data_IF_512201405353
#
_entry.id   IF_512201405353
#
_cell.length_a   1.000
_cell.length_b   1.000
_cell.length_c   1.000
_cell.angle_alpha   90.00
_cell.angle_beta   90.00
_cell.angle_gamma   90.00
#
_symmetry.space_group_name_H-M   'P 1'
#
loop_
_entity.id
_entity.type
_entity.pdbx_description
1 polymer ?
#
# COMPACT_ATOMS: atom_id res chain seq x y z
N UNK A 1 37.50 23.17 -26.03
CA UNK A 1 37.29 24.38 -25.67
C UNK A 1 37.21 24.51 -24.45
N UNK A 2 37.57 25.08 -23.07
CA UNK A 2 37.86 25.30 -22.03
C UNK A 2 36.59 25.85 -21.16
N UNK A 3 36.12 25.32 -20.00
CA UNK A 3 35.46 25.99 -19.16
C UNK A 3 35.62 27.45 -18.84
N UNK A 4 34.36 27.81 -18.70
CA UNK A 4 34.23 29.04 -18.00
C UNK A 4 33.30 28.46 -16.49
N UNK A 5 33.96 28.62 -15.02
CA UNK A 5 33.37 28.26 -14.27
C UNK A 5 33.20 29.82 -13.66
N UNK A 6 32.71 30.39 -14.28
CA UNK A 6 32.11 31.91 -13.87
C UNK A 6 30.79 32.52 -14.63
N UNK A 7 29.88 31.82 -14.71
CA UNK A 7 28.62 32.34 -14.81
C UNK A 7 28.40 32.75 -13.14
N UNK A 8 28.31 34.00 -12.48
CA UNK A 8 28.42 34.24 -11.21
C UNK A 8 26.63 33.84 -10.69
N UNK A 9 25.69 33.97 -11.48
CA UNK A 9 24.27 33.71 -11.44
C UNK A 9 24.05 32.10 -11.49
N UNK A 10 24.36 31.79 -12.01
CA UNK A 10 24.94 29.98 -12.20
C UNK A 10 25.70 29.34 -10.52
N UNK A 11 26.34 29.56 -10.07
CA UNK A 11 26.85 29.82 -8.59
C UNK A 11 26.16 29.94 -7.81
N UNK A 12 24.96 31.54 -8.15
CA UNK A 12 24.44 32.09 -7.11
C UNK A 12 23.41 30.70 -6.77
N UNK A 13 22.60 30.63 -8.00
CA UNK A 13 21.53 29.33 -7.85
C UNK A 13 22.17 27.81 -6.74
N UNK A 14 23.10 27.75 -7.34
CA UNK A 14 23.91 26.53 -6.64
C UNK A 14 23.87 26.16 -5.82
N UNK A 15 23.93 27.82 -4.99
CA UNK A 15 24.58 27.88 -3.26
C UNK A 15 23.03 28.27 -2.90
N UNK A 16 21.94 29.01 -4.06
CA UNK A 16 20.51 29.05 -3.18
C UNK A 16 19.75 27.17 -3.08
N UNK A 17 19.99 26.43 -4.01
CA UNK A 17 19.81 25.30 -3.50
C UNK A 17 20.07 24.54 -2.43
N UNK A 18 21.93 24.67 -2.25
CA UNK A 18 22.24 23.75 -1.52
C UNK A 18 22.05 24.53 -0.05
N UNK A 19 21.21 25.73 0.35
CA UNK A 19 20.52 26.47 1.46
C UNK A 19 19.38 25.88 1.58
N UNK A 20 18.91 25.68 0.90
CA UNK A 20 17.61 24.85 0.82
C UNK A 20 17.18 23.80 0.70
N UNK A 21 18.76 22.80 1.31
CA UNK A 21 18.37 21.62 1.57
C UNK A 21 18.55 21.10 2.67
N UNK A 22 17.61 20.03 3.29
CA UNK A 22 17.73 19.70 4.36
C UNK A 22 19.12 19.85 5.51
N UNK A 23 19.51 20.05 6.25
CA UNK A 23 21.17 20.05 7.29
C UNK A 23 21.02 18.44 7.62
N UNK A 24 22.43 17.91 7.69
CA UNK A 24 22.43 17.18 8.28
C UNK A 24 22.46 17.01 9.95
N UNK A 25 22.11 16.23 10.29
CA UNK A 25 21.78 16.41 12.18
C UNK A 25 23.02 15.99 12.80
N UNK A 26 23.28 16.96 13.85
CA UNK A 26 24.22 16.57 14.71
C UNK A 26 24.67 15.66 15.38
N UNK A 27 23.74 15.16 15.67
CA UNK A 27 23.89 13.25 16.20
C UNK A 27 22.53 12.43 15.39
N UNK A 28 23.02 11.07 15.23
CA UNK A 28 22.25 10.07 14.87
C UNK A 28 20.79 9.96 15.39
N UNK A 29 19.87 9.88 14.49
CA UNK A 29 18.76 9.81 14.97
C UNK A 29 18.44 8.68 16.27
N UNK A 30 19.27 7.51 16.35
CA UNK A 30 19.41 7.03 17.62
C UNK A 30 19.39 7.67 18.78
N UNK A 31 20.00 8.46 18.78
CA UNK A 31 20.32 9.81 20.01
C UNK A 31 19.58 10.41 20.21
N UNK A 32 18.52 11.05 19.75
CA UNK A 32 17.65 12.09 20.03
C UNK A 32 15.81 11.64 19.27
N UNK A 33 15.14 11.68 20.47
CA UNK A 33 13.77 11.72 19.57
C UNK A 33 13.68 13.43 18.95
N UNK A 34 13.19 13.26 17.26
CA UNK A 34 12.87 14.33 16.46
C UNK A 34 11.77 14.89 16.76
N UNK A 35 11.21 16.23 16.92
CA UNK A 35 10.05 16.80 17.05
C UNK A 35 9.74 17.97 15.79
N UNK A 36 8.58 18.52 15.19
CA UNK A 36 8.90 19.63 14.78
C UNK A 36 9.43 20.71 15.14
N UNK A 37 9.43 20.84 16.08
CA UNK A 37 10.07 22.49 16.63
C UNK A 37 11.26 22.55 16.77
N UNK A 38 12.22 21.33 16.25
CA UNK A 38 13.88 21.49 15.60
C UNK A 38 13.87 21.91 14.57
N UNK A 39 12.81 22.10 13.86
CA UNK A 39 12.86 22.06 12.18
C UNK A 39 12.22 23.84 11.86
N UNK A 40 11.91 24.23 13.07
CA UNK A 40 11.13 25.91 12.71
C UNK A 40 12.20 27.10 11.97
N UNK A 41 13.17 26.84 12.31
CA UNK A 41 14.58 27.83 12.03
C UNK A 41 14.20 26.77 10.51
N UNK A 42 14.66 25.96 10.04
CA UNK A 42 14.18 25.40 8.91
C UNK A 42 13.41 26.33 7.93
N UNK A 43 12.59 25.79 8.35
CA UNK A 43 10.93 26.22 8.05
C UNK A 43 11.27 27.53 7.34
N UNK A 44 11.63 28.52 8.26
CA UNK A 44 11.66 30.04 8.36
C UNK A 44 12.26 30.55 6.75
N UNK A 45 13.28 29.77 7.05
CA UNK A 45 14.75 29.83 5.91
C UNK A 45 13.85 30.08 4.24
N UNK A 46 13.30 28.34 4.44
CA UNK A 46 12.73 27.45 3.32
C UNK A 46 11.39 29.00 2.83
N UNK A 47 10.77 29.24 3.42
CA UNK A 47 9.72 30.28 3.38
C UNK A 47 10.20 31.58 2.68
N UNK A 48 11.14 31.69 3.12
CA UNK A 48 11.86 33.04 2.59
C UNK A 48 12.38 32.91 1.24
N UNK A 49 13.47 31.75 1.10
CA UNK A 49 14.94 31.60 0.18
C UNK A 49 13.49 31.04 -1.06
N UNK A 50 12.60 30.17 -1.15
CA UNK A 50 12.18 29.05 -1.77
C UNK A 50 11.08 30.08 -3.05
N UNK A 51 10.75 31.19 -2.63
CA UNK A 51 10.35 31.99 -3.55
C UNK A 51 11.52 32.83 -4.45
N UNK A 52 12.24 33.18 -3.95
CA UNK A 52 13.44 33.47 -4.55
C UNK A 52 13.90 32.76 -5.61
N UNK A 53 14.28 31.29 -5.34
CA UNK A 53 15.08 30.58 -6.10
C UNK A 53 13.84 30.06 -7.12
N UNK A 54 12.08 30.33 -7.02
CA UNK A 54 11.55 29.96 -7.60
C UNK A 54 11.79 31.35 -8.90
N UNK A 55 11.56 32.37 -8.26
CA UNK A 55 11.72 33.47 -9.45
C UNK A 55 13.22 33.12 -10.26
N UNK A 56 14.56 32.94 -9.58
CA UNK A 56 15.83 32.52 -10.53
C UNK A 56 15.32 31.81 -11.29
N UNK A 57 15.23 30.72 -11.07
CA UNK A 57 14.74 29.48 -12.07
C UNK A 57 13.96 29.59 -13.41
N UNK A 58 12.51 30.64 -12.99
CA UNK A 58 11.71 31.27 -14.05
C UNK A 58 12.38 31.97 -14.57
N UNK A 59 13.46 32.95 -14.44
CA UNK A 59 14.23 34.20 -15.15
C UNK A 59 15.45 33.63 -16.05
N UNK A 60 16.10 32.17 -15.72
CA UNK A 60 16.97 30.72 -16.62
C UNK A 60 16.57 30.13 -16.76
N UNK A 61 15.49 29.70 -17.26
CA UNK A 61 14.83 28.00 -17.62
C UNK A 61 15.09 27.73 -18.79
N UNK A 62 15.40 28.83 -19.90
CA UNK A 62 15.90 28.03 -21.46
C UNK A 62 17.66 27.87 -21.47
N UNK A 63 18.44 28.15 -20.09
CA UNK A 63 19.51 28.06 -20.02
C UNK A 63 19.81 26.63 -19.13
N UNK A 64 18.70 26.48 -17.88
CA UNK A 64 18.75 25.46 -17.19
C UNK A 64 18.45 24.09 -17.99
N UNK A 65 17.63 24.49 -18.31
CA UNK A 65 16.84 23.51 -19.20
C UNK A 65 17.55 22.76 -21.00
N UNK A 66 18.49 23.67 -21.27
CA UNK A 66 18.75 23.20 -22.85
C UNK A 66 20.68 23.50 -22.76
N UNK A 67 21.33 23.88 -21.81
CA UNK A 67 22.48 23.73 -21.87
C UNK A 67 23.39 22.52 -21.26
N UNK A 68 24.06 21.98 -22.35
CA UNK A 68 24.54 20.43 -21.89
C UNK A 68 25.63 20.22 -20.25
N UNK A 69 26.04 22.00 -19.91
CA UNK A 69 27.19 21.64 -18.77
C UNK A 69 26.59 21.75 -17.85
N UNK A 70 25.08 22.11 -17.62
CA UNK A 70 24.47 22.53 -16.40
C UNK A 70 23.91 20.98 -15.49
N UNK A 71 24.44 20.18 -16.45
CA UNK A 71 24.05 18.45 -15.28
C UNK A 71 24.21 18.64 -13.72
N UNK A 72 25.54 19.48 -13.49
CA UNK A 72 25.29 19.16 -12.47
C UNK A 72 24.22 20.04 -10.82
N UNK A 73 24.03 21.15 -11.60
CA UNK A 73 22.99 22.09 -11.40
C UNK A 73 21.55 21.36 -11.33
N UNK A 74 21.38 20.88 -12.70
CA UNK A 74 19.91 20.45 -12.77
C UNK A 74 19.90 18.61 -12.03
N UNK A 75 21.25 17.88 -11.68
CA UNK A 75 20.80 17.18 -10.43
C UNK A 75 20.67 17.85 -9.13
N UNK A 76 21.08 18.56 -8.98
CA UNK A 76 21.17 19.13 -7.35
C UNK A 76 19.59 19.84 -7.11
N UNK A 77 19.06 20.89 -7.91
CA UNK A 77 17.98 20.79 -8.14
C UNK A 77 16.45 19.87 -8.12
N UNK A 78 16.95 18.61 -8.89
CA UNK A 78 16.11 17.55 -8.75
C UNK A 78 15.73 16.73 -7.40
N UNK A 79 17.09 17.24 -6.84
CA UNK A 79 17.72 16.37 -5.21
C UNK A 79 17.10 17.21 -4.72
N UNK A 80 17.05 18.58 -4.51
CA UNK A 80 16.08 19.72 -4.05
C UNK A 80 14.85 19.35 -3.31
N UNK A 81 14.52 19.12 -4.55
CA UNK A 81 12.79 19.34 -5.12
C UNK A 81 12.26 17.58 -4.49
N UNK A 82 12.99 16.42 -4.86
CA UNK A 82 12.49 15.58 -4.21
C UNK A 82 12.18 15.79 -2.57
N UNK A 83 13.55 16.21 -2.54
CA UNK A 83 13.75 16.66 -0.81
C UNK A 83 11.62 17.41 -0.34
N UNK A 84 11.94 18.30 -0.71
CA UNK A 84 11.01 19.11 -0.55
C UNK A 84 9.49 18.51 -0.73
N UNK A 85 9.63 17.79 -1.70
CA UNK A 85 7.43 17.14 -1.95
C UNK A 85 7.81 16.02 -1.37
N UNK A 86 8.76 15.51 -0.32
CA UNK A 86 9.05 13.69 0.04
C UNK A 86 7.67 13.60 1.21
N UNK A 87 6.91 12.77 1.36
CA UNK A 87 5.89 12.13 2.04
C UNK A 87 5.74 13.04 3.51
N UNK A 88 4.33 13.38 4.12
CA UNK A 88 4.20 14.25 5.16
C UNK A 88 5.67 13.86 6.51
N UNK A 89 6.34 14.49 6.06
CA UNK A 89 7.13 14.35 7.73
C UNK A 89 7.63 15.10 8.54
N UNK A 90 8.16 15.62 9.96
CA UNK A 90 8.55 16.46 10.45
C UNK A 90 8.91 17.93 10.13
N UNK A 91 9.56 17.65 9.40
CA UNK A 91 10.57 18.65 8.52
C UNK A 91 10.15 19.67 7.74
N UNK A 92 8.56 18.71 6.74
CA UNK A 92 7.82 18.82 5.46
C UNK A 92 7.44 20.57 5.63
N UNK A 93 7.06 21.14 5.06
CA UNK A 93 6.90 22.75 5.09
C UNK A 93 4.93 22.57 4.79
N UNK A 94 4.15 23.06 5.84
CA UNK A 94 2.79 22.75 6.35
C UNK A 94 2.40 23.65 6.11
N UNK A 95 0.89 23.52 5.63
CA UNK A 95 -0.07 24.67 5.47
C UNK A 95 0.22 25.59 4.37
N UNK A 96 -0.05 27.30 4.56
CA UNK A 96 0.27 28.16 3.56
C UNK A 96 1.34 27.65 2.15
N UNK A 97 2.30 27.17 2.42
CA UNK A 97 2.90 26.71 2.08
C UNK A 97 2.81 25.48 0.95
N UNK A 98 1.53 24.81 0.52
CA UNK A 98 0.90 24.40 -0.49
C UNK A 98 1.17 24.94 -1.91
N UNK A 99 1.11 25.96 -1.91
CA UNK A 99 1.23 26.67 -3.46
C UNK A 99 2.81 26.38 -3.70
N UNK A 100 3.73 26.34 -2.50
CA UNK A 100 5.26 26.33 -2.86
C UNK A 100 5.61 24.61 -3.18
N UNK A 101 4.89 24.18 -2.58
CA UNK A 101 5.48 22.53 -2.49
C UNK A 101 4.99 22.05 -3.96
N UNK A 102 3.87 22.55 -4.34
CA UNK A 102 3.14 22.22 -5.69
C UNK A 102 3.56 22.73 -6.97
N UNK A 103 4.79 24.44 -7.01
CA UNK A 103 5.51 24.81 -7.59
C UNK A 103 6.32 23.68 -8.14
N UNK A 104 6.97 22.97 -6.75
CA UNK A 104 8.27 21.95 -6.13
C UNK A 104 8.09 20.94 -7.87
N UNK A 105 6.96 20.49 -7.08
CA UNK A 105 6.07 19.09 -8.10
C UNK A 105 6.54 19.28 -9.63
N UNK A 106 6.02 20.76 -9.65
CA UNK A 106 5.70 20.86 -11.42
C UNK A 106 7.31 21.23 -12.06
N UNK A 107 8.05 21.70 -10.86
CA UNK A 107 9.37 21.90 -12.05
C UNK A 107 10.19 20.05 -11.73
N UNK A 108 9.64 19.66 -10.64
CA UNK A 108 10.56 18.59 -10.79
C UNK A 108 10.29 17.84 -12.13
N UNK A 109 8.69 17.54 -12.33
CA UNK A 109 7.82 16.79 -13.34
C UNK A 109 8.78 17.58 -15.03
N UNK A 110 9.00 18.39 -14.85
CA UNK A 110 9.61 19.29 -15.80
C UNK A 110 11.11 18.82 -16.31
N UNK A 111 12.16 19.45 -14.65
CA UNK A 111 13.39 18.59 -15.06
C UNK A 111 13.40 17.60 -15.27
N UNK A 112 12.74 16.47 -14.62
CA UNK A 112 13.17 14.77 -14.83
C UNK A 112 12.69 14.44 -16.16
N UNK A 113 11.79 15.13 -17.20
CA UNK A 113 11.12 14.84 -18.42
C UNK A 113 12.81 14.94 -19.37
N UNK A 114 13.59 15.78 -19.01
CA UNK A 114 14.66 16.28 -19.71
C UNK A 114 16.15 15.59 -18.85
N UNK A 115 15.91 14.70 -18.20
CA UNK A 115 17.02 14.38 -17.17
C UNK A 115 18.01 13.09 -18.06
N UNK A 116 18.81 13.34 -18.34
CA UNK A 116 20.29 12.44 -18.91
C UNK A 116 20.88 11.93 -17.69
N UNK A 117 21.77 10.94 -18.88
CA UNK A 117 22.65 9.72 -18.07
C UNK A 117 23.60 10.77 -16.95
N UNK A 118 23.88 11.72 -17.53
CA UNK A 118 25.11 12.98 -16.67
C UNK A 118 24.25 13.63 -15.49
N UNK A 119 23.37 13.80 -15.53
CA UNK A 119 23.03 14.03 -14.45
C UNK A 119 22.39 12.73 -13.47
N UNK A 120 21.90 11.91 -13.89
CA UNK A 120 21.56 10.61 -13.30
C UNK A 120 22.78 10.11 -12.67
N UNK A 121 24.18 10.26 -12.71
CA UNK A 121 25.55 9.84 -12.78
C UNK A 121 25.78 11.02 -11.39
N UNK A 122 25.54 12.68 -11.19
CA UNK A 122 25.38 13.51 -10.40
C UNK A 122 24.87 13.04 -9.21
N UNK A 123 23.72 12.54 -9.19
CA UNK A 123 22.31 11.94 -8.35
C UNK A 123 22.70 11.21 -7.70
N UNK A 124 22.94 9.68 -8.63
CA UNK A 124 23.68 8.52 -7.60
C UNK A 124 24.50 8.75 -7.24
N UNK A 125 25.61 9.35 -7.19
CA UNK A 125 26.91 9.47 -6.63
C UNK A 125 26.19 10.21 -5.03
N UNK A 126 25.47 11.59 -4.98
CA UNK A 126 24.64 12.09 -4.15
C UNK A 126 23.94 11.11 -3.59
N UNK A 127 23.16 10.05 -3.80
CA UNK A 127 22.72 9.34 -2.49
C UNK A 127 23.63 8.22 -1.84
N UNK A 128 24.70 7.35 -2.79
CA UNK A 128 25.85 6.50 -2.55
C UNK A 128 26.50 7.24 -1.22
N UNK A 129 27.02 8.81 -1.19
CA UNK A 129 27.70 9.25 -0.42
C UNK A 129 26.58 9.29 1.07
N UNK A 130 25.21 9.91 0.86
CA UNK A 130 24.51 10.77 2.00
C UNK A 130 23.93 9.33 2.52
N UNK A 131 23.76 8.20 1.78
CA UNK A 131 23.00 7.01 2.21
C UNK A 131 23.83 5.83 2.44
N UNK A 132 24.96 5.84 2.50
CA UNK A 132 25.76 5.01 2.74
C UNK A 132 25.55 4.60 4.60
N UNK A 133 25.46 3.39 4.67
CA UNK A 133 25.57 2.58 6.11
C UNK A 133 25.68 3.63 7.33
N UNK A 134 27.14 3.95 7.49
CA UNK A 134 27.11 4.64 8.51
C UNK A 134 27.15 6.33 8.28
N UNK A 135 26.28 6.52 8.01
CA UNK A 135 26.12 8.19 7.87
C UNK A 135 24.94 8.33 7.63
N UNK A 136 23.71 7.47 6.77
CA UNK A 136 22.21 8.09 6.18
C UNK A 136 21.68 8.24 7.27
N UNK A 137 21.83 7.80 9.13
CA UNK A 137 20.71 8.56 10.27
C UNK A 137 20.89 10.00 10.17
N UNK A 138 22.31 10.42 9.95
CA UNK A 138 22.33 12.13 9.61
C UNK A 138 21.19 12.79 8.33
N UNK A 139 20.80 12.44 7.77
CA UNK A 139 20.96 12.49 6.14
C UNK A 139 18.93 12.81 5.80
N UNK A 140 18.48 13.35 6.61
CA UNK A 140 16.87 12.63 6.70
C UNK A 140 16.33 13.29 5.01
N UNK A 141 17.01 14.83 4.97
CA UNK A 141 16.48 15.14 3.48
C UNK A 141 16.43 13.76 2.13
N UNK A 142 18.06 13.57 2.53
CA UNK A 142 18.39 12.56 1.34
C UNK A 142 17.30 11.31 1.31
N UNK A 143 17.12 10.41 2.37
CA UNK A 143 16.42 9.36 2.99
C UNK A 143 15.45 9.87 2.77
N UNK A 144 14.06 10.55 2.56
CA UNK A 144 13.00 10.92 2.00
C UNK A 144 13.27 11.72 0.79
N UNK A 145 14.02 12.22 0.42
CA UNK A 145 13.93 12.65 -0.96
C UNK A 145 14.49 11.37 -2.20
N UNK A 146 15.23 10.33 -1.42
CA UNK A 146 15.25 8.96 -2.45
C UNK A 146 14.29 8.60 -2.61
N UNK A 147 13.38 8.03 -1.59
CA UNK A 147 12.13 7.81 -2.08
C UNK A 147 10.96 8.49 -3.30
N UNK A 148 11.37 9.87 -3.22
CA UNK A 148 10.48 10.50 -3.92
C UNK A 148 11.19 10.13 -5.19
N UNK A 149 12.47 10.81 -4.87
CA UNK A 149 12.97 10.68 -6.72
C UNK A 149 12.97 9.22 -7.27
N UNK A 150 12.84 8.08 -6.83
CA UNK A 150 12.21 6.66 -7.27
C UNK A 150 10.81 6.42 -7.84
N UNK A 151 10.20 7.49 -6.85
CA UNK A 151 8.53 7.15 -7.56
C UNK A 151 8.27 8.00 -8.91
N UNK A 152 9.25 9.63 -8.76
CA UNK A 152 8.99 10.44 -9.68
C UNK A 152 10.08 10.15 -11.21
N UNK A 153 10.76 9.44 -10.92
CA UNK A 153 11.56 9.21 -11.67
C UNK A 153 11.79 8.17 -12.54
N UNK A 154 11.05 7.29 -12.25
CA UNK A 154 11.16 6.13 -12.59
C UNK A 154 8.81 5.65 -12.74
N UNK A 155 8.39 6.30 -12.79
CA UNK A 155 6.78 6.35 -13.04
C UNK A 155 6.53 6.24 -14.39
N UNK A 156 7.02 6.86 -15.30
CA UNK A 156 7.08 7.13 -17.01
C UNK A 156 7.76 5.94 -17.66
N UNK A 157 7.82 4.96 -17.42
CA UNK A 157 8.18 3.66 -18.12
C UNK A 157 9.59 3.62 -18.39
N UNK A 158 10.67 4.38 -17.36
CA UNK A 158 11.63 4.22 -17.42
C UNK A 158 12.02 3.39 -16.62
N UNK A 159 13.34 2.63 -16.56
CA UNK A 159 13.36 1.37 -15.65
C UNK A 159 14.89 1.49 -15.39
N UNK A 160 14.58 1.26 -14.08
CA UNK A 160 15.95 1.05 -13.50
C UNK A 160 17.20 0.02 -13.64
N UNK A 161 18.11 0.34 -13.89
CA UNK A 161 19.78 -0.21 -13.68
C UNK A 161 19.84 -1.17 -12.88
N UNK A 162 20.30 -1.80 -13.11
CA UNK A 162 21.11 -3.04 -12.09
C UNK A 162 21.68 -2.64 -11.28
N UNK A 163 22.82 -1.28 -10.84
CA UNK A 163 23.49 -0.63 -10.06
C UNK A 163 21.96 0.48 -9.38
N UNK A 164 21.39 0.55 -9.54
CA UNK A 164 20.42 1.44 -9.10
C UNK A 164 19.16 0.50 -8.44
N UNK A 165 19.48 -0.18 -8.91
CA UNK A 165 18.41 -1.52 -8.12
C UNK A 165 19.37 -1.91 -6.90
N UNK A 166 20.35 -2.68 -7.21
CA UNK A 166 21.35 -2.94 -6.19
C UNK A 166 21.14 -2.10 -4.80
N UNK A 167 21.37 -0.88 -5.24
CA UNK A 167 21.42 0.29 -4.58
C UNK A 167 20.03 0.30 -3.39
N UNK A 168 19.50 0.73 -4.29
CA UNK A 168 17.94 0.48 -3.54
C UNK A 168 17.47 0.04 -2.79
N UNK A 169 18.10 -1.50 -2.93
CA UNK A 169 17.66 -2.77 -2.08
C UNK A 169 18.63 -2.38 -0.79
N UNK A 170 19.92 -2.00 -0.99
CA UNK A 170 20.51 -1.61 0.31
C UNK A 170 20.20 -0.76 0.63
N UNK A 171 19.73 0.23 0.71
CA UNK A 171 19.24 1.34 1.02
C UNK A 171 18.37 1.27 2.06
N UNK A 172 17.31 0.18 1.16
CA UNK A 172 15.78 -0.19 1.92
C UNK A 172 16.07 -1.05 3.09
N UNK A 173 17.16 -1.49 2.73
CA UNK A 173 17.39 -2.38 3.89
C UNK A 173 18.01 -1.74 5.39
N UNK A 174 18.69 -1.07 4.91
CA UNK A 174 19.70 -0.28 5.71
C UNK A 174 18.51 0.66 6.79
N UNK A 175 17.62 1.64 5.79
CA UNK A 175 16.87 2.29 6.56
C UNK A 175 15.38 1.36 7.23
N UNK A 176 15.26 0.22 6.80
CA UNK A 176 14.69 -0.69 7.92
C UNK A 176 15.23 -1.06 9.35
N UNK A 177 16.23 -1.11 9.80
CA UNK A 177 17.04 -1.41 10.29
C UNK A 177 16.70 -0.53 11.42
N UNK A 178 16.30 1.06 11.51
CA UNK A 178 15.28 1.86 12.33
C UNK A 178 14.36 1.03 13.47
N UNK A 179 14.54 1.23 14.23
CA UNK A 179 13.02 1.10 15.34
C UNK A 179 11.74 1.21 14.78
N UNK A 180 11.99 2.97 14.78
CA UNK A 180 10.90 3.94 14.02
C UNK A 180 10.12 3.82 12.92
N UNK A 181 8.76 3.69 13.25
CA UNK A 181 7.90 2.82 12.37
C UNK A 181 7.58 3.98 10.78
N UNK A 182 8.13 4.99 11.02
CA UNK A 182 8.21 5.62 9.43
C UNK A 182 9.51 5.32 9.03
N UNK A 183 10.34 4.65 9.32
CA UNK A 183 11.45 4.30 8.42
C UNK A 183 11.06 2.64 8.25
N UNK A 184 10.71 2.22 8.67
CA UNK A 184 10.05 0.95 8.18
C UNK A 184 9.55 1.25 6.90
N UNK A 185 8.23 1.87 7.25
CA UNK A 185 7.18 2.30 6.20
C UNK A 185 8.18 2.90 5.03
N UNK A 186 9.30 3.74 4.92
CA UNK A 186 10.09 4.33 3.64
C UNK A 186 10.54 3.39 3.25
N UNK A 187 11.06 2.42 3.98
CA UNK A 187 11.66 0.76 3.36
C UNK A 187 10.98 0.46 2.50
N UNK A 188 9.88 -0.09 2.96
CA UNK A 188 8.42 -0.62 1.94
C UNK A 188 8.27 -0.18 1.05
N UNK A 189 8.34 1.55 0.77
CA UNK A 189 8.11 1.95 -0.18
C UNK A 189 9.27 2.44 -1.11
N UNK A 190 10.77 2.37 -0.75
CA UNK A 190 11.61 2.08 -1.72
C UNK A 190 11.74 1.04 -2.30
N UNK A 191 11.22 -0.28 -1.48
CA UNK A 191 11.35 -1.37 -2.36
C UNK A 191 9.94 -1.60 -3.16
N UNK A 192 8.59 -0.81 -3.13
CA UNK A 192 7.73 -1.15 -3.74
C UNK A 192 7.97 -0.42 -4.89
N UNK A 193 8.69 0.75 -4.87
CA UNK A 193 8.86 1.27 -6.30
C UNK A 193 9.90 0.60 -7.48
N UNK A 194 10.99 0.05 -6.61
CA UNK A 194 11.84 -0.80 -7.14
C UNK A 194 11.21 -1.87 -7.86
N UNK A 195 10.30 -2.57 -7.00
CA UNK A 195 9.35 -3.73 -7.94
C UNK A 195 8.91 -3.38 -8.67
N UNK A 196 8.02 -2.27 -8.86
CA UNK A 196 7.37 -2.13 -9.91
C UNK A 196 7.93 -1.87 -10.84
N UNK A 197 8.82 -1.02 -10.77
CA UNK A 197 9.72 -0.33 -12.36
C UNK A 197 10.88 -0.34 -12.52
N UNK A 198 11.20 -2.17 -11.81
CA UNK A 198 12.29 -2.59 -12.51
C UNK A 198 12.52 -3.73 -13.44
N UNK A 199 13.24 -4.31 -14.10
CA UNK A 199 12.94 -5.59 -15.34
C UNK A 199 12.56 -6.92 -14.09
N UNK A 200 11.82 -7.07 -14.45
CA UNK A 200 11.41 -8.64 -13.36
C UNK A 200 12.89 -9.43 -13.62
N UNK A 201 13.23 -9.49 -15.06
CA UNK A 201 14.58 -10.57 -14.76
C UNK A 201 15.45 -10.08 -13.99
N UNK A 202 16.08 -9.07 -13.37
CA UNK A 202 17.03 -8.34 -12.93
C UNK A 202 16.36 -8.89 -11.43
N UNK A 203 15.45 -8.19 -10.79
CA UNK A 203 15.27 -8.60 -9.82
C UNK A 203 15.15 -10.03 -9.30
N UNK A 204 14.85 -11.09 -10.34
CA UNK A 204 14.54 -12.97 -10.33
C UNK A 204 15.83 -13.13 -10.02
N UNK A 205 16.95 -12.31 -11.11
CA UNK A 205 18.13 -13.26 -11.47
C UNK A 205 18.78 -13.06 -9.90
N UNK A 206 18.99 -11.99 -9.48
CA UNK A 206 19.35 -10.98 -7.99
C UNK A 206 18.92 -12.30 -6.90
N UNK A 207 16.97 -12.26 -6.85
CA UNK A 207 16.42 -12.87 -5.91
C UNK A 207 15.86 -11.79 -4.60
N UNK A 208 16.01 -10.19 -5.10
CA UNK A 208 15.93 -8.95 -4.71
C UNK A 208 14.52 -9.48 -4.03
N UNK A 209 13.50 -9.85 -4.51
CA UNK A 209 11.90 -10.35 -3.89
C UNK A 209 12.06 -11.39 -2.74
N UNK A 210 12.81 -12.33 -2.92
CA UNK A 210 13.18 -13.16 -1.55
C UNK A 210 13.67 -12.49 -0.68
N UNK A 211 14.96 -11.57 -0.67
CA UNK A 211 15.22 -10.57 0.48
C UNK A 211 14.16 -9.58 0.86
N UNK A 212 13.26 -8.94 0.31
CA UNK A 212 12.97 -7.73 0.47
C UNK A 212 11.39 -8.82 0.98
N UNK A 213 11.02 -10.18 1.04
CA UNK A 213 10.05 -10.72 1.61
C UNK A 213 10.61 -11.03 2.87
N UNK A 214 11.54 -11.71 2.90
CA UNK A 214 12.08 -11.93 4.91
C UNK A 214 12.51 -10.75 5.89
N UNK A 215 12.65 -9.64 5.14
CA UNK A 215 12.51 -8.55 5.70
C UNK A 215 11.78 -8.05 6.41
N UNK A 216 10.82 -7.88 5.12
CA UNK A 216 9.79 -6.94 4.91
C UNK A 216 8.25 -7.42 6.14
N UNK A 217 8.28 -9.50 5.98
CA UNK A 217 7.46 -10.27 6.62
C UNK A 217 7.92 -10.12 8.51
N UNK A 218 9.05 -9.86 8.48
CA UNK A 218 9.36 -9.83 9.98
C UNK A 218 8.99 -8.68 10.56
N UNK A 219 8.37 -7.57 10.06
CA UNK A 219 7.68 -6.45 10.58
C UNK A 219 5.56 -6.86 10.62
N UNK A 220 5.62 -7.67 9.93
CA UNK A 220 4.27 -8.04 9.71
C UNK A 220 4.01 -8.85 11.25
N UNK A 221 4.58 -9.06 11.73
CA UNK A 221 4.52 -10.25 13.44
C UNK A 221 4.19 -8.44 14.37
N UNK A 222 4.73 -7.73 14.28
CA UNK A 222 4.50 -6.29 14.90
C UNK A 222 3.00 -5.43 14.54
N UNK A 223 2.32 -5.22 15.57
CA UNK A 223 1.27 -3.90 15.55
C UNK A 223 1.81 -2.61 15.11
N UNK A 224 2.07 -2.00 13.89
CA UNK A 224 2.22 -0.64 13.29
C UNK A 224 1.02 0.12 13.45
N UNK A 225 1.44 1.09 13.03
CA UNK A 225 0.00 1.68 12.86
C UNK A 225 -0.09 1.52 11.44
N UNK A 226 -1.76 1.99 11.03
CA UNK A 226 -2.39 1.63 9.56
C UNK A 226 -1.91 1.75 8.04
N UNK A 227 -0.85 2.93 8.25
CA UNK A 227 -0.05 3.48 6.89
C UNK A 227 1.20 2.47 6.70
N UNK A 228 1.97 2.25 7.90
CA UNK A 228 3.37 1.82 7.99
C UNK A 228 2.51 0.25 7.36
N UNK A 229 1.44 -0.25 7.91
CA UNK A 229 1.06 -1.97 7.77
C UNK A 229 0.75 -2.13 6.69
N UNK A 230 -0.41 -0.86 5.64
CA UNK A 230 -0.49 -0.70 4.26
C UNK A 230 0.71 -1.33 3.65
N UNK A 231 1.79 -0.41 3.86
CA UNK A 231 3.06 -0.15 2.82
C UNK A 231 3.69 -1.23 3.18
N UNK A 232 4.06 -2.13 4.37
CA UNK A 232 4.44 -3.28 4.66
C UNK A 232 3.43 -4.57 3.42
N UNK A 233 2.71 -4.53 3.63
CA UNK A 233 1.68 -5.70 2.84
C UNK A 233 1.55 -5.28 1.50
N UNK A 234 1.62 -4.26 1.16
CA UNK A 234 1.57 -3.46 -0.17
C UNK A 234 2.93 -3.94 -1.16
N UNK A 235 3.84 -3.78 -0.47
CA UNK A 235 5.84 -4.59 -0.57
C UNK A 235 5.48 -5.80 -0.96
N UNK A 236 4.97 -6.61 0.19
CA UNK A 236 4.67 -7.99 0.23
C UNK A 236 3.76 -8.53 -0.87
N UNK A 237 3.49 -7.40 -1.47
CA UNK A 237 1.89 -8.41 -2.43
C UNK A 237 3.19 -8.02 -3.95
N UNK A 238 3.61 -7.27 -3.60
CA UNK A 238 4.49 -6.57 -4.97
C UNK A 238 5.77 -7.77 -4.91
N UNK A 239 5.98 -8.52 -4.22
CA UNK A 239 7.65 -9.79 -4.14
C UNK A 239 6.69 -10.44 -5.09
N UNK A 240 5.26 -10.85 -4.75
CA UNK A 240 4.80 -12.27 -5.42
C UNK A 240 4.23 -12.42 -6.91
N UNK A 241 4.08 -10.90 -7.46
CA UNK A 241 4.60 -10.52 -8.95
C UNK A 241 5.90 -10.76 -9.08
N UNK A 242 6.60 -10.89 -8.32
CA UNK A 242 8.16 -11.06 -9.21
C UNK A 242 8.19 -12.74 -9.37
N UNK A 243 7.58 -13.92 -9.16
CA UNK A 243 7.58 -14.98 -8.85
C UNK A 243 7.49 -15.74 -10.15
N UNK A 244 8.17 -16.35 -10.88
CA UNK A 244 7.76 -16.63 -12.41
C UNK A 244 6.83 -18.08 -12.55
N UNK A 245 6.80 -19.37 -11.47
CA UNK A 245 6.50 -20.19 -11.26
C UNK A 245 5.60 -20.18 -10.11
N UNK A 246 4.70 -21.06 -9.83
CA UNK A 246 3.96 -21.08 -8.90
C UNK A 246 4.16 -22.77 -8.71
N UNK A 247 5.87 -22.41 -7.82
CA UNK A 247 6.24 -24.15 -7.23
C UNK A 247 5.64 -23.45 -5.78
N UNK A 248 6.59 -24.74 -5.26
CA UNK A 248 6.07 -24.89 -3.60
C UNK A 248 6.59 -24.10 -2.70
N UNK A 249 7.20 -23.03 -3.25
CA UNK A 249 8.05 -22.09 -2.59
C UNK A 249 6.93 -21.17 -2.43
N UNK A 250 7.25 -20.37 -3.48
CA UNK A 250 5.37 -19.49 -3.58
C UNK A 250 4.26 -19.88 -2.66
N UNK A 251 3.82 -21.16 -2.72
CA UNK A 251 2.60 -21.46 -2.10
C UNK A 251 3.19 -21.36 -0.27
N UNK A 252 4.20 -21.41 -0.08
CA UNK A 252 4.56 -21.52 1.40
C UNK A 252 4.20 -20.46 2.12
N UNK A 253 4.99 -18.94 1.28
CA UNK A 253 5.32 -17.34 1.54
C UNK A 253 3.30 -17.02 1.02
N UNK A 254 3.09 -17.61 0.59
CA UNK A 254 1.07 -17.02 0.54
C UNK A 254 0.24 -17.58 1.54
N UNK A 255 0.76 -18.55 2.01
CA UNK A 255 0.26 -19.22 3.38
C UNK A 255 0.69 -18.68 4.48
N UNK A 256 2.04 -18.48 4.63
CA UNK A 256 2.36 -17.65 5.98
C UNK A 256 1.56 -16.16 6.12
N UNK A 257 1.59 -15.31 4.25
CA UNK A 257 1.03 -14.12 5.01
C UNK A 257 -0.59 -14.60 5.09
N UNK A 258 -1.59 -15.50 4.51
CA UNK A 258 -2.91 -15.61 5.02
C UNK A 258 -2.53 -16.02 6.64
N UNK A 259 -1.46 -16.68 6.96
CA UNK A 259 -2.10 -16.86 8.31
C UNK A 259 -1.58 -15.79 9.44
N UNK A 260 -0.24 -15.16 8.87
CA UNK A 260 -0.29 -14.07 9.60
C UNK A 260 -1.28 -12.84 9.72
N UNK A 261 -2.22 -12.40 8.48
CA UNK A 261 -2.90 -12.01 8.04
C UNK A 261 -4.20 -12.19 9.29
N UNK A 262 -4.81 -13.43 8.83
CA UNK A 262 -5.87 -13.78 9.71
C UNK A 262 -5.65 -13.39 11.00
N UNK A 263 -4.55 -14.08 11.69
CA UNK A 263 -4.42 -13.74 13.25
C UNK A 263 -3.99 -12.03 13.69
N UNK A 264 -3.46 -11.38 12.48
CA UNK A 264 -3.23 -9.65 12.71
C UNK A 264 -5.12 -9.18 12.73
N UNK A 265 -5.76 -9.54 11.63
CA UNK A 265 -7.10 -8.96 11.91
C UNK A 265 -7.54 -9.40 13.57
N UNK A 266 -7.69 -10.78 13.53
CA UNK A 266 -8.93 -10.96 14.86
C UNK A 266 -8.03 -10.66 16.30
N UNK A 267 -6.88 -10.07 16.01
CA UNK A 267 -5.69 -9.01 16.93
C UNK A 267 -5.75 -7.61 17.26
N UNK A 268 -6.66 -7.45 16.16
CA UNK A 268 -6.81 -5.92 15.68
C UNK A 268 -7.72 -5.07 16.40
N UNK A 269 -7.10 -4.15 17.18
CA UNK A 269 -8.49 -3.44 18.21
C UNK A 269 -9.38 -2.38 17.39
N UNK A 270 -8.51 -2.21 16.59
CA UNK A 270 -9.22 -0.87 15.24
C UNK A 270 -10.12 -1.31 14.03
N UNK A 271 -11.07 -0.61 13.54
CA UNK A 271 -11.79 -1.09 13.12
C UNK A 271 -11.03 -1.07 11.29
N UNK A 272 -10.31 0.46 11.13
CA UNK A 272 -9.66 0.88 10.05
C UNK A 272 -8.63 -0.07 9.66
N UNK A 273 -7.90 -0.77 10.64
CA UNK A 273 -6.99 -1.77 10.31
C UNK A 273 -7.12 -2.88 10.04
N UNK A 274 -7.82 -3.21 10.57
CA UNK A 274 -9.21 -4.71 9.94
C UNK A 274 -9.48 -4.54 8.75
N UNK A 275 -10.05 -3.44 8.56
CA UNK A 275 -10.51 -3.34 7.20
C UNK A 275 -9.57 -3.10 5.72
N UNK A 276 -7.87 -2.92 6.64
CA UNK A 276 -6.99 -2.64 5.80
C UNK A 276 -6.24 -4.06 5.48
N UNK A 277 -5.98 -5.15 6.19
CA UNK A 277 -5.76 -6.45 6.95
C UNK A 277 -6.78 -7.24 5.95
N UNK A 278 -7.92 -7.41 6.00
CA UNK A 278 -9.48 -7.69 4.90
C UNK A 278 -9.15 -7.74 4.06
N UNK A 279 -8.58 -6.46 3.53
CA UNK A 279 -8.72 -6.31 1.95
C UNK A 279 -7.26 -6.96 1.48
N UNK A 280 -6.69 -7.05 2.48
CA UNK A 280 -5.03 -8.12 1.99
C UNK A 280 -5.36 -9.44 1.63
N UNK A 281 -6.61 -9.84 2.59
CA UNK A 281 -6.59 -11.18 2.75
C UNK A 281 -7.54 -11.41 1.17
N UNK A 282 -8.48 -10.55 0.98
CA UNK A 282 -9.01 -10.37 -0.06
C UNK A 282 -8.05 -10.77 -1.13
N UNK A 283 -7.27 -9.63 -1.47
CA UNK A 283 -6.49 -9.64 -2.88
C UNK A 283 -5.74 -10.89 -2.75
N UNK A 284 -5.36 -11.44 -1.59
CA UNK A 284 -4.58 -12.54 -1.59
C UNK A 284 -5.25 -14.24 -2.52
N UNK A 285 -6.62 -13.95 -1.73
CA UNK A 285 -7.60 -14.91 -2.32
C UNK A 285 -8.45 -15.15 -3.74
N UNK A 286 -7.78 -14.22 -4.34
CA UNK A 286 -7.71 -14.03 -5.71
C UNK A 286 -6.60 -13.95 -6.61
N UNK A 287 -5.59 -13.61 -5.62
CA UNK A 287 -4.06 -13.38 -6.32
C UNK A 287 -3.33 -14.06 -7.55
N UNK A 288 -3.30 -15.65 -7.64
CA UNK A 288 -3.21 -16.09 -8.42
C UNK A 288 -4.19 -16.72 -9.52
N UNK A 289 -5.26 -16.46 -9.34
CA UNK A 289 -6.21 -16.52 -10.38
C UNK A 289 -6.39 -16.43 -11.82
N UNK A 290 -6.53 -17.47 -12.68
CA UNK A 290 -6.28 -16.69 -14.33
C UNK A 290 -7.10 -15.58 -14.78
N UNK A 291 -8.18 -15.49 -14.01
CA UNK A 291 -9.28 -14.31 -14.18
C UNK A 291 -8.86 -13.09 -13.15
N UNK A 292 -8.05 -12.73 -12.54
CA UNK A 292 -7.51 -11.77 -11.95
C UNK A 292 -8.19 -10.25 -11.78
N UNK A 293 -8.00 -10.15 -12.89
CA UNK A 293 -8.57 -8.23 -13.69
C UNK A 293 -9.99 -8.49 -13.33
N UNK A 294 -10.54 -9.79 -13.93
CA UNK A 294 -12.18 -9.51 -13.77
C UNK A 294 -12.26 -9.56 -12.73
N UNK A 295 -11.82 -10.40 -11.23
CA UNK A 295 -12.59 -10.62 -10.32
C UNK A 295 -12.26 -9.14 -9.40
N UNK A 296 -11.18 -8.47 -9.72
CA UNK A 296 -10.96 -7.13 -9.05
C UNK A 296 -11.73 -6.39 -9.80
N UNK A 297 -12.33 -6.15 -11.06
CA UNK A 297 -13.44 -5.33 -11.38
C UNK A 297 -15.00 -5.70 -10.99
N UNK A 298 -14.93 -6.70 -10.48
CA UNK A 298 -16.19 -7.42 -10.43
C UNK A 298 -15.99 -6.71 -8.69
N UNK A 299 -15.39 -6.95 -7.83
CA UNK A 299 -15.55 -6.55 -6.07
C UNK A 299 -15.31 -5.15 -6.33
N UNK A 300 -14.85 -4.23 -7.28
CA UNK A 300 -14.83 -2.58 -7.34
C UNK A 300 -16.15 -2.38 -7.31
N UNK A 301 -17.39 -3.13 -7.79
CA UNK A 301 -18.20 -2.45 -8.42
C UNK A 301 -19.65 -1.99 -6.69
N UNK A 302 -20.16 -1.35 -7.21
CA UNK A 302 -21.42 -1.07 -5.86
C UNK A 302 -22.13 -2.04 -5.49
N UNK A 303 -22.06 -2.37 -4.81
CA UNK A 303 -23.14 -3.88 -4.93
C UNK A 303 -24.34 -3.41 -4.41
N UNK A 304 -24.63 -2.05 -3.50
CA UNK A 304 -25.95 -1.71 -3.85
C UNK A 304 -26.71 -1.93 -5.29
N UNK A 305 -26.15 -1.50 -6.20
CA UNK A 305 -26.77 -1.80 -7.12
C UNK A 305 -27.15 -3.61 -7.48
N UNK A 306 -28.57 -3.82 -7.75
CA UNK A 306 -29.02 -5.18 -7.60
C UNK A 306 -28.13 -6.16 -8.75
N UNK A 307 -27.72 -5.84 -9.86
CA UNK A 307 -27.69 -6.22 -10.86
C UNK A 307 -25.90 -6.70 -10.64
N UNK A 308 -25.15 -5.99 -10.25
CA UNK A 308 -23.77 -5.79 -9.86
C UNK A 308 -23.61 -6.95 -9.35
N UNK A 309 -24.31 -7.28 -7.54
CA UNK A 309 -24.02 -8.44 -6.95
C UNK A 309 -24.00 -9.73 -7.70
N UNK A 310 -25.06 -10.02 -9.05
CA UNK A 310 -25.58 -11.36 -9.16
C UNK A 310 -23.99 -11.34 -10.13
N UNK A 311 -23.09 -10.16 -11.28
CA UNK A 311 -22.50 -10.91 -11.86
C UNK A 311 -21.33 -10.74 -10.86
N UNK A 312 -21.36 -9.82 -9.69
CA UNK A 312 -19.91 -10.07 -8.88
C UNK A 312 -19.96 -11.91 -8.26
N UNK A 313 -21.09 -12.67 -8.38
CA UNK A 313 -21.43 -13.53 -7.37
C UNK A 313 -21.14 -15.29 -8.48
N UNK A 314 -21.58 -14.95 -9.65
CA UNK A 314 -21.05 -15.44 -10.93
C UNK A 314 -20.03 -15.91 -11.15
N UNK A 315 -18.75 -14.09 -11.53
CA UNK A 315 -17.31 -14.32 -11.17
C UNK A 315 -16.87 -14.82 -10.16
N UNK A 316 -17.17 -14.53 -8.88
CA UNK A 316 -16.56 -15.13 -7.86
C UNK A 316 -16.60 -16.52 -7.29
N UNK A 317 -17.68 -17.45 -8.41
CA UNK A 317 -18.10 -18.62 -7.74
C UNK A 317 -17.48 -19.73 -8.62
N UNK A 318 -16.87 -18.99 -9.92
CA UNK A 318 -15.88 -19.70 -10.62
C UNK A 318 -14.79 -19.89 -10.40
N UNK A 319 -14.11 -19.21 -9.14
CA UNK A 319 -12.64 -19.36 -8.79
C UNK A 319 -12.33 -20.93 -8.24
N UNK A 320 -11.67 -21.25 -8.82
CA UNK A 320 -10.69 -22.64 -8.67
C UNK A 320 -9.46 -22.75 -7.47
N UNK A 321 -9.80 -21.82 -6.07
CA UNK A 321 -9.46 -21.52 -5.27
C UNK A 321 -8.94 -23.29 -4.51
N UNK A 322 -7.76 -23.76 -4.69
CA UNK A 322 -7.71 -24.90 -4.03
C UNK A 322 -7.11 -24.51 -2.42
N UNK A 323 -6.34 -23.26 -2.35
CA UNK A 323 -5.76 -22.76 -1.52
C UNK A 323 -6.68 -22.41 0.21
N UNK A 324 -7.99 -21.49 -0.55
CA UNK A 324 -8.71 -20.80 0.75
C UNK A 324 -9.11 -22.06 1.20
N UNK A 325 -8.95 -23.25 0.87
CA UNK A 325 -10.17 -24.16 1.62
C UNK A 325 -9.03 -24.67 2.83
N UNK A 326 -8.22 -24.37 2.99
CA UNK A 326 -7.25 -24.92 4.19
C UNK A 326 -7.38 -23.63 4.99
N UNK A 327 -7.68 -22.58 4.81
CA UNK A 327 -7.98 -20.91 5.54
C UNK A 327 -9.55 -21.28 5.85
N UNK A 328 -10.32 -21.77 5.27
CA UNK A 328 -11.82 -21.49 4.99
C UNK A 328 -12.18 -21.70 6.90
N UNK A 329 -11.93 -22.56 7.93
CA UNK A 329 -11.93 -22.62 8.94
C UNK A 329 -11.62 -21.18 9.76
N UNK A 330 -10.13 -20.91 9.88
CA UNK A 330 -9.86 -19.57 10.66
C UNK A 330 -10.39 -18.59 9.45
N UNK A 331 -11.00 -18.41 8.47
CA UNK A 331 -11.34 -17.01 7.62
C UNK A 331 -12.85 -16.80 8.47
N UNK A 332 -13.45 -18.19 8.46
CA UNK A 332 -15.19 -17.92 9.07
C UNK A 332 -14.83 -17.44 10.62
N UNK A 333 -13.99 -17.85 11.27
CA UNK A 333 -13.82 -17.43 12.48
C UNK A 333 -13.82 -16.20 12.70
N UNK A 334 -12.53 -15.41 12.21
CA UNK A 334 -11.98 -13.97 12.00
C UNK A 334 -12.95 -13.41 11.62
N UNK A 335 -13.89 -13.79 10.60
CA UNK A 335 -14.75 -12.81 10.63
C UNK A 335 -16.19 -12.77 11.67
N UNK A 336 -16.43 -13.93 12.10
CA UNK A 336 -17.38 -13.96 13.26
C UNK A 336 -16.64 -13.20 14.56
N UNK A 337 -15.20 -13.40 14.60
CA UNK A 337 -15.00 -12.24 15.80
C UNK A 337 -15.06 -11.13 15.50
N UNK A 338 -14.36 -10.87 14.59
CA UNK A 338 -14.52 -9.20 13.77
C UNK A 338 -16.50 -8.80 14.10
N UNK A 339 -17.11 -9.52 13.70
CA UNK A 339 -18.58 -8.89 13.57
C UNK A 339 -18.76 -7.98 14.94
N UNK A 340 -18.08 -8.02 15.97
CA UNK A 340 -18.74 -7.90 17.45
C UNK A 340 -18.59 -5.99 16.96
N UNK A 341 -17.11 -5.93 16.13
CA UNK A 341 -17.18 -4.26 15.85
C UNK A 341 -17.88 -3.80 15.18
N UNK A 342 -18.80 -4.44 14.15
CA UNK A 342 -20.16 -3.68 13.72
C UNK A 342 -20.98 -2.99 14.26
N UNK A 343 -21.01 -2.90 15.27
CA UNK A 343 -22.04 -2.52 16.41
C UNK A 343 -21.53 -1.30 17.12
N UNK A 344 -20.07 -0.57 16.25
CA UNK A 344 -19.60 0.69 16.55
C UNK A 344 -20.16 1.81 15.87
N UNK A 345 -19.93 2.76 15.44
CA UNK A 345 -20.46 3.73 14.37
C UNK A 345 -20.97 2.84 13.23
N UNK A 346 -21.87 3.69 12.39
CA UNK A 346 -22.50 3.40 11.42
C UNK A 346 -21.64 3.12 10.23
N UNK A 347 -20.80 4.67 10.15
CA UNK A 347 -20.04 4.45 8.43
C UNK A 347 -18.89 3.50 8.88
N UNK A 348 -18.43 3.18 10.29
CA UNK A 348 -17.29 2.17 10.30
C UNK A 348 -18.05 0.62 9.94
N UNK A 349 -19.20 0.49 10.76
CA UNK A 349 -20.01 -0.69 10.54
C UNK A 349 -20.17 -0.90 8.84
N UNK A 350 -20.36 0.02 8.02
CA UNK A 350 -20.73 0.04 6.32
C UNK A 350 -19.52 -0.50 5.66
N UNK A 351 -18.51 -0.11 6.31
CA UNK A 351 -16.94 -0.20 5.59
C UNK A 351 -16.30 -1.55 6.11
N UNK A 352 -16.96 -1.71 7.49
CA UNK A 352 -16.25 -3.38 7.44
C UNK A 352 -16.82 -4.67 6.79
N UNK A 353 -18.58 -4.11 6.99
CA UNK A 353 -19.93 -4.76 5.73
C UNK A 353 -18.98 -5.21 4.68
N UNK A 354 -18.75 -4.07 3.63
CA UNK A 354 -18.10 -4.11 2.84
C UNK A 354 -17.47 -4.90 2.31
N UNK A 355 -15.94 -4.51 3.45
CA UNK A 355 -14.46 -5.68 3.38
C UNK A 355 -14.70 -6.94 3.96
N UNK A 356 -15.72 -7.26 4.65
CA UNK A 356 -16.56 -8.38 5.08
C UNK A 356 -16.83 -9.31 3.38
N UNK A 357 -17.40 -8.64 3.33
CA UNK A 357 -18.01 -9.53 2.35
C UNK A 357 -17.74 -10.08 0.97
N UNK A 358 -16.31 -8.54 1.00
CA UNK A 358 -15.65 -8.84 -0.44
C UNK A 358 -14.94 -9.86 -0.06
N UNK A 359 -14.42 -10.12 1.51
CA UNK A 359 -13.13 -11.47 1.45
C UNK A 359 -14.15 -12.61 1.47
N UNK A 360 -15.40 -12.99 1.65
CA UNK A 360 -16.16 -13.61 1.83
C UNK A 360 -16.32 -14.55 0.70
N UNK A 361 -16.88 -13.45 -0.19
CA UNK A 361 -16.93 -13.73 -1.68
C UNK A 361 -15.60 -14.83 -2.63
N UNK A 362 -14.28 -14.31 -2.14
CA UNK A 362 -13.21 -14.45 -2.55
C UNK A 362 -12.67 -15.84 -2.03
N UNK A 363 -12.76 -15.72 -0.89
CA UNK A 363 -12.55 -16.95 0.06
C UNK A 363 -13.23 -17.96 0.16
N UNK A 364 -14.01 -17.70 0.96
CA UNK A 364 -15.56 -18.73 1.24
C UNK A 364 -16.29 -19.60 0.05
N UNK A 365 -16.74 -18.74 -0.76
CA UNK A 365 -17.91 -18.50 -1.74
C UNK A 365 -17.54 -19.49 -2.93
N UNK A 366 -15.94 -19.58 -3.45
CA UNK A 366 -15.57 -20.75 -4.33
C UNK A 366 -15.05 -21.90 -3.68
N UNK A 367 -15.63 -22.25 -2.46
CA UNK A 367 -15.12 -23.43 -1.93
C UNK A 367 -16.70 -24.34 -2.16
N UNK A 368 -16.05 -25.64 -2.27
CA UNK A 368 -17.83 -27.01 -2.76
C UNK A 368 -18.50 -27.09 -1.44
N UNK A 369 -19.42 -26.88 -1.55
CA UNK A 369 -20.10 -26.85 -0.10
C UNK A 369 -20.04 -28.43 0.39
N UNK A 370 -19.73 -29.92 -0.04
CA UNK A 370 -19.53 -30.70 0.55
C UNK A 370 -18.22 -30.58 1.22
N UNK A 371 -17.46 -29.51 1.53
CA UNK A 371 -16.38 -29.80 1.92
C UNK A 371 -16.80 -28.62 2.98
N UNK A 372 -17.30 -27.58 3.01
CA UNK A 372 -17.60 -26.20 4.28
C UNK A 372 -18.73 -26.63 5.19
N UNK A 373 -19.73 -28.04 4.89
CA UNK A 373 -20.88 -27.71 5.34
C UNK A 373 -20.81 -28.28 7.08
N UNK A 374 -19.50 -28.32 7.41
CA UNK A 374 -18.95 -28.72 8.82
C UNK A 374 -18.97 -27.59 9.15
N UNK A 375 -18.89 -26.34 8.93
CA UNK A 375 -18.42 -25.14 10.05
C UNK A 375 -19.57 -23.64 9.14
N UNK A 376 -20.58 -23.77 8.06
CA UNK A 376 -21.58 -23.46 7.69
C UNK A 376 -22.61 -22.94 8.83
N UNK A 377 -22.83 -24.25 9.52
CA UNK A 377 -24.03 -24.25 10.38
C UNK A 377 -23.76 -22.94 11.83
N UNK A 378 -22.52 -23.49 12.11
CA UNK A 378 -22.48 -22.91 13.53
C UNK A 378 -22.12 -21.32 12.90
N UNK A 379 -21.31 -21.36 11.56
CA UNK A 379 -21.11 -19.64 11.33
C UNK A 379 -22.46 -18.75 11.07
N UNK A 380 -23.55 -19.43 10.36
CA UNK A 380 -24.71 -18.59 9.89
C UNK A 380 -25.41 -17.91 11.24
N UNK A 381 -25.34 -19.37 11.88
CA UNK A 381 -25.87 -18.88 13.46
C UNK A 381 -25.41 -18.02 14.28
N UNK A 382 -23.99 -17.50 14.19
CA UNK A 382 -23.72 -16.41 15.12
C UNK A 382 -23.89 -15.39 14.19
N UNK A 383 -23.02 -15.44 12.84
CA UNK A 383 -22.74 -14.43 11.87
C UNK A 383 -24.49 -13.77 11.66
N UNK A 384 -25.46 -14.39 11.54
CA UNK A 384 -26.55 -13.67 11.18
C UNK A 384 -27.34 -13.10 11.96
N UNK A 385 -26.91 -13.85 13.66
CA UNK A 385 -27.81 -12.98 14.54
C UNK A 385 -27.17 -11.67 14.64
N UNK A 386 -25.63 -11.67 14.02
CA UNK A 386 -25.01 -9.98 15.16
C UNK A 386 -25.44 -9.34 13.14
N UNK A 387 -25.34 -9.84 12.07
CA UNK A 387 -26.05 -9.18 11.17
C UNK A 387 -27.76 -8.51 11.69
N UNK A 388 -28.60 -8.68 12.39
CA UNK A 388 -29.69 -8.37 12.42
C UNK A 388 -29.86 -7.85 13.31
N UNK A 389 -28.64 -7.93 14.44
CA UNK A 389 -28.53 -6.94 15.64
C UNK A 389 -27.88 -5.53 15.28
N UNK A 390 -27.18 -5.47 13.98
CA UNK A 390 -26.35 -4.69 13.64
C UNK A 390 -27.86 -3.24 13.00
N UNK A 391 -28.65 -3.95 12.31
CA UNK A 391 -30.07 -3.59 11.73
C UNK A 391 -30.87 -2.75 12.92
N UNK A 392 -30.47 -3.27 14.57
CA UNK A 392 -31.43 -2.76 15.05
C UNK A 392 -30.34 -1.41 15.78
N UNK A 393 -29.35 -2.32 16.21
CA UNK A 393 -28.35 -0.80 16.80
C UNK A 393 -28.27 0.41 15.38
N UNK A 394 -28.01 0.16 14.35
CA UNK A 394 -27.75 1.29 13.65
C UNK A 394 -29.18 2.29 12.81
N UNK A 395 -30.27 1.34 14.11
CA UNK A 395 -31.46 2.61 13.48
C UNK A 395 -32.03 1.93 12.14
N UNK A 396 -31.71 0.60 11.35
CA UNK A 396 -31.97 0.44 9.57
C UNK A 396 -31.34 1.27 9.19
N UNK A 397 -30.83 2.11 8.97
CA UNK A 397 -29.77 3.35 8.07
C UNK A 397 -29.61 2.73 7.32
N UNK A 398 -29.97 3.20 5.98
CA UNK A 398 -30.09 2.47 4.45
C UNK A 398 -29.03 1.98 3.93
N UNK A 399 -27.22 2.38 4.06
CA UNK A 399 -26.51 1.62 3.67
C UNK A 399 -26.51 -0.01 4.51
N UNK A 400 -26.35 0.19 5.97
CA UNK A 400 -26.13 -1.17 6.44
C UNK A 400 -27.47 -1.86 5.38
N UNK A 401 -28.85 -1.95 5.77
CA UNK A 401 -29.49 -2.09 5.32
C UNK A 401 -29.49 -2.78 4.09
N UNK A 402 -29.09 -2.45 3.27
CA UNK A 402 -28.63 -2.81 1.98
C UNK A 402 -27.41 -3.96 2.40
N UNK A 403 -26.40 -3.35 3.09
CA UNK A 403 -25.12 -4.56 3.01
C UNK A 403 -25.58 -5.68 4.11
N UNK A 404 -26.37 -5.54 4.50
CA UNK A 404 -27.21 -6.75 5.41
C UNK A 404 -27.65 -7.85 4.24
N UNK A 405 -28.77 -6.67 3.63
CA UNK A 405 -29.75 -7.48 2.43
C UNK A 405 -28.58 -8.42 1.17
N UNK A 406 -27.52 -7.90 0.93
CA UNK A 406 -26.83 -8.32 0.38
C UNK A 406 -25.96 -9.53 0.68
N UNK A 407 -25.24 -10.01 2.50
CA UNK A 407 -25.31 -10.61 2.77
C UNK A 407 -26.29 -12.17 2.57
N UNK A 408 -27.11 -11.63 2.92
CA UNK A 408 -27.85 -12.92 2.76
C UNK A 408 -28.16 -12.76 1.53
N UNK A 409 -28.20 -12.51 0.75
CA UNK A 409 -28.07 -12.69 -0.66
C UNK A 409 -27.48 -13.79 -1.12
N UNK A 410 -25.74 -13.05 -1.01
CA UNK A 410 -25.11 -14.33 -1.24
C UNK A 410 -25.24 -15.36 -0.05
N UNK A 411 -25.37 -15.53 0.96
CA UNK A 411 -25.52 -17.02 1.88
C UNK A 411 -26.68 -17.54 0.80
N UNK A 412 -27.98 -17.15 0.82
CA UNK A 412 -28.74 -18.03 -0.35
C UNK A 412 -28.07 -18.78 -1.46
N UNK A 413 -27.30 -17.46 -1.82
CA UNK A 413 -26.75 -18.03 -3.49
C UNK A 413 -25.68 -19.25 -3.49
N UNK A 414 -24.96 -19.05 -2.30
CA UNK A 414 -24.18 -20.72 -1.46
C UNK A 414 -24.39 -21.50 -1.80
N UNK A 415 -26.21 -21.65 -0.94
CA UNK A 415 -27.02 -22.65 -0.66
C UNK A 415 -27.35 -23.31 -1.98
N UNK A 416 -27.60 -22.82 -3.54
CA UNK A 416 -28.97 -22.50 -4.25
C UNK A 416 -28.20 -24.17 -5.32
N UNK A 417 -27.21 -24.75 -5.08
CA UNK A 417 -26.71 -26.01 -5.45
C UNK A 417 -26.46 -27.11 -4.75
N UNK A 418 -26.93 -26.94 -3.49
CA UNK A 418 -26.40 -28.06 -3.02
C UNK A 418 -27.19 -29.24 -3.03
N UNK A 419 -26.28 -30.52 -3.43
CA UNK A 419 -27.40 -31.83 -4.10
C UNK A 419 -26.60 -32.55 -2.81
N UNK A 420 -28.16 -33.10 -2.24
CA UNK A 420 -27.89 -33.89 -0.92
C UNK A 420 -27.28 -35.64 -1.57
N UNK A 421 -26.06 -35.51 -1.67
CA UNK A 421 -25.64 -36.52 -1.53
C UNK A 421 -24.84 -36.78 -0.38
N UNK A 422 -25.53 -37.65 0.67
CA UNK A 422 -24.77 -38.32 1.96
C UNK A 422 -24.88 -37.87 3.33
N UNK A 423 -25.85 -38.18 4.24
CA UNK A 423 -26.25 -38.20 5.63
C UNK A 423 -25.32 -36.79 6.58
N UNK A 424 -25.76 -35.63 5.93
CA UNK A 424 -25.52 -34.04 6.62
C UNK A 424 -26.07 -33.09 6.41
N UNK A 425 -27.86 -33.71 5.78
CA UNK A 425 -28.58 -32.85 5.07
C UNK A 425 -30.05 -31.85 5.63
N UNK A 426 -29.95 -32.21 7.15
CA UNK A 426 -31.21 -31.19 7.67
C UNK A 426 -30.75 -29.83 7.46
N UNK A 427 -29.85 -29.84 8.18
CA UNK A 427 -29.45 -27.99 9.09
C UNK A 427 -29.39 -27.13 7.73
N UNK A 428 -28.35 -27.59 7.13
CA UNK A 428 -28.65 -26.37 5.70
C UNK A 428 -29.82 -26.11 5.16
N UNK A 429 -30.77 -27.12 4.71
CA UNK A 429 -31.52 -26.95 4.27
C UNK A 429 -32.59 -25.96 5.10
N UNK A 430 -32.93 -26.14 6.37
CA UNK A 430 -33.73 -25.23 7.05
C UNK A 430 -32.96 -23.70 7.10
N UNK A 431 -31.64 -23.82 7.25
CA UNK A 431 -31.00 -22.60 6.60
C UNK A 431 -31.63 -21.85 5.47
N UNK A 432 -31.22 -22.10 4.52
CA UNK A 432 -31.91 -21.67 3.31
C UNK A 432 -32.90 -21.05 3.02
N UNK A 433 -33.98 -22.20 3.83
CA UNK A 433 -35.67 -21.53 3.96
C UNK A 433 -35.72 -20.43 4.88
N UNK A 434 -34.92 -20.31 6.24
CA UNK A 434 -35.02 -19.86 6.74
C UNK A 434 -34.28 -17.95 6.26
N UNK A 435 -33.61 -18.26 5.75
CA UNK A 435 -32.78 -17.14 4.88
C UNK A 435 -33.88 -16.54 4.22
N UNK A 436 -33.72 -17.54 3.11
CA UNK A 436 -34.89 -16.71 2.32
C UNK A 436 -36.36 -15.97 2.76
N UNK A 437 -37.02 -16.43 3.63
CA UNK A 437 -37.61 -15.85 4.28
C UNK A 437 -37.32 -14.71 5.48
N UNK A 438 -36.09 -14.63 5.68
CA UNK A 438 -35.34 -13.39 6.05
C UNK A 438 -35.37 -12.20 5.68
N UNK A 439 -34.82 -12.22 4.02
CA UNK A 439 -34.79 -11.65 2.84
C UNK A 439 -35.67 -10.80 2.79
N UNK A 440 -36.67 -11.58 2.36
CA UNK A 440 -38.23 -10.81 2.07
C UNK A 440 -38.81 -10.00 3.52
N UNK A 441 -38.56 -10.41 4.42
CA UNK A 441 -38.57 -9.47 5.93
C UNK A 441 -37.63 -8.10 6.04
N UNK A 442 -36.61 -8.46 5.44
CA UNK A 442 -35.49 -7.20 5.64
C UNK A 442 -36.19 -6.17 4.20
N UNK A 443 -36.38 -6.83 3.56
CA UNK A 443 -36.73 -6.16 1.59
C UNK A 443 -38.16 -5.24 2.30
N UNK A 444 -39.18 -5.48 3.13
CA UNK A 444 -40.38 -4.56 3.64
C UNK A 444 -39.81 -3.61 4.42
#
# INVERSE_FOLDING_TARGET
MNFDANDPELAFISDQVQLCMLPALKKDLDSVQLLPSHFETYHSLLQQELPKLYDLLQRNKDIISNDVPNHQLRAQLILLLCELIASPTIYSLIGEAALLLRNADEYLGNLLSICHNAEESHIFCYYEQKLHKDCWKRQLGAVHGFASYLQKRYANDVKMSTKMITFSVAVGLNVRECFQSEYKQLGARIFSHMLQNSHPADIQQLNIQGVIYDNVFRDAHSLHPVDTTFENWNCLCHCLDHFTELDGFMWNQCDEMLERLTLNVSLSSDVKMSICLLNFITNLGYYFTLNKEEIRLALSADFTQPNQITACLDVCSSLNVCTNYRWAKHILQMLQLESEKLLQNADSCAQLLVAMQRCFLVCILPIPLQVLHVHLPEFYAKFVAVLMECLVVHKKAHPILMLTQQFIQIFIYQLKDFTPGHQTTSDLEEYDTALKSLYDQIAK
#
